data_IF_161068625193
#
_entry.id   IF_161068625193
#
_cell.length_a   1.000
_cell.length_b   1.000
_cell.length_c   1.000
_cell.angle_alpha   90.00
_cell.angle_beta   90.00
_cell.angle_gamma   90.00
#
_symmetry.space_group_name_H-M   'P 1'
#
loop_
_entity.id
_entity.type
_entity.pdbx_description
1 polymer ?
#
# COMPACT_ATOMS: atom_id res chain seq x y z
N UNK A 1 6.03 5.92 -17.93
CA UNK A 1 4.68 5.84 -17.13
C UNK A 1 5.13 6.69 -16.15
N UNK A 2 5.36 8.20 -15.71
CA UNK A 2 5.15 8.88 -16.51
C UNK A 2 3.76 8.15 -17.40
N UNK A 3 2.60 7.17 -16.53
CA UNK A 3 2.33 6.35 -17.34
C UNK A 3 1.24 6.40 -16.95
N UNK A 4 0.25 7.28 -16.11
CA UNK A 4 -1.14 7.58 -16.11
C UNK A 4 -1.94 8.48 -15.55
N UNK A 5 -0.78 9.98 -15.87
CA UNK A 5 -1.09 11.11 -15.28
C UNK A 5 -0.56 11.98 -16.45
N UNK A 6 0.98 11.66 -17.02
CA UNK A 6 1.33 12.64 -17.42
C UNK A 6 2.28 12.50 -18.50
N UNK A 7 3.07 12.90 -19.37
CA UNK A 7 4.17 12.76 -19.71
C UNK A 7 5.78 14.12 -19.59
N UNK A 8 6.25 12.77 -20.07
CA UNK A 8 8.00 13.48 -20.11
C UNK A 8 9.11 12.88 -19.88
N UNK A 9 10.17 13.44 -19.71
CA UNK A 9 11.36 12.52 -20.26
C UNK A 9 12.33 12.20 -18.70
N UNK A 10 13.08 10.78 -18.95
CA UNK A 10 14.01 10.40 -18.23
C UNK A 10 15.20 11.27 -18.53
N UNK A 11 15.95 11.70 -17.27
CA UNK A 11 16.74 12.24 -17.08
C UNK A 11 18.00 11.59 -15.98
N UNK A 12 19.24 12.03 -15.98
CA UNK A 12 20.19 11.01 -15.24
C UNK A 12 20.28 13.10 -14.20
N UNK A 13 20.46 12.81 -13.04
CA UNK A 13 20.64 13.69 -12.21
C UNK A 13 21.27 13.51 -10.86
N UNK A 14 21.82 13.59 -9.80
CA UNK A 14 22.47 13.53 -8.37
C UNK A 14 21.34 13.42 -7.46
N UNK A 15 20.77 12.38 -6.75
CA UNK A 15 19.91 12.28 -5.78
C UNK A 15 20.73 11.90 -4.63
N UNK A 16 20.01 13.22 -3.44
CA UNK A 16 20.34 13.14 -2.07
C UNK A 16 19.32 12.12 -1.40
N UNK A 17 19.44 11.61 -0.50
CA UNK A 17 18.18 10.74 0.20
C UNK A 17 18.99 9.87 1.18
N UNK A 18 18.37 9.62 2.54
CA UNK A 18 18.61 9.12 3.63
C UNK A 18 20.09 9.26 3.90
N UNK A 19 20.22 10.48 3.29
CA UNK A 19 22.11 11.08 3.77
C UNK A 19 23.34 10.26 2.88
N UNK A 20 22.51 9.58 1.82
CA UNK A 20 23.28 9.57 0.69
C UNK A 20 23.18 10.09 -0.51
N UNK A 21 24.66 10.38 -1.19
CA UNK A 21 24.30 11.04 -2.40
C UNK A 21 24.72 10.49 -3.53
N UNK A 22 23.88 10.12 -4.19
CA UNK A 22 24.05 8.74 -5.37
C UNK A 22 24.41 9.92 -7.05
N UNK A 23 25.27 10.01 -7.14
CA UNK A 23 25.57 10.30 -8.84
C UNK A 23 24.77 9.76 -10.04
N UNK A 24 24.72 9.89 -10.82
CA UNK A 24 23.91 9.44 -12.54
C UNK A 24 22.85 8.73 -12.06
N UNK A 25 21.67 9.34 -10.97
CA UNK A 25 20.18 8.75 -10.65
C UNK A 25 19.50 8.99 -11.92
N UNK A 26 18.69 7.54 -12.58
CA UNK A 26 17.80 8.30 -13.50
C UNK A 26 16.43 8.68 -12.53
N UNK A 27 15.71 9.10 -13.74
CA UNK A 27 14.42 9.49 -12.65
C UNK A 27 13.46 10.34 -13.79
N UNK A 28 12.41 10.49 -13.32
CA UNK A 28 11.68 11.08 -14.62
C UNK A 28 10.69 12.31 -14.17
N UNK A 29 10.80 12.91 -15.07
CA UNK A 29 10.48 14.46 -15.03
C UNK A 29 9.24 14.58 -15.78
N UNK A 30 7.98 15.86 -15.01
CA UNK A 30 7.13 14.93 -15.36
C UNK A 30 6.81 16.67 -16.77
N UNK A 31 6.82 16.66 -17.50
CA UNK A 31 6.44 17.92 -18.78
C UNK A 31 5.02 17.98 -18.82
N UNK A 32 4.24 17.14 -18.80
CA UNK A 32 3.02 17.48 -19.23
C UNK A 32 2.05 16.74 -18.49
N UNK A 33 1.05 17.50 -17.57
CA UNK A 33 0.57 16.62 -16.55
C UNK A 33 -1.07 16.26 -16.90
N UNK A 34 -1.47 15.78 -17.16
CA UNK A 34 -3.18 14.93 -17.54
C UNK A 34 -3.69 14.98 -15.89
N UNK A 35 -3.21 15.56 -15.27
CA UNK A 35 -4.13 15.81 -13.74
C UNK A 35 -4.94 16.14 -13.96
N UNK A 36 -6.62 15.07 -13.47
CA UNK A 36 -7.91 15.62 -13.82
C UNK A 36 -8.74 16.91 -13.06
N UNK A 37 -7.38 17.18 -12.00
CA UNK A 37 -7.41 18.32 -11.12
C UNK A 37 -6.66 19.55 -11.16
N UNK A 38 -7.65 20.32 -10.96
CA UNK A 38 -5.87 21.67 -10.57
C UNK A 38 -4.74 21.52 -10.05
N UNK A 39 -3.46 21.54 -10.08
CA UNK A 39 -3.09 21.63 -9.10
C UNK A 39 -2.13 22.49 -8.93
N UNK A 40 -2.85 23.03 -7.41
CA UNK A 40 -2.60 24.32 -7.15
C UNK A 40 -1.39 24.06 -5.70
N UNK A 41 -0.73 23.17 -5.66
CA UNK A 41 0.08 23.33 -4.74
C UNK A 41 1.58 22.35 -4.90
N UNK A 42 2.29 22.23 -4.97
CA UNK A 42 3.70 21.89 -5.26
C UNK A 42 3.45 20.65 -5.16
N UNK A 43 3.55 19.43 -5.59
CA UNK A 43 3.37 18.00 -5.33
C UNK A 43 4.35 17.32 -5.42
N UNK A 44 4.18 16.93 -4.43
CA UNK A 44 5.46 15.76 -3.96
C UNK A 44 5.79 14.69 -4.62
N UNK A 45 7.29 14.97 -5.26
CA UNK A 45 7.57 13.69 -6.15
C UNK A 45 7.17 12.40 -6.03
N UNK A 46 6.89 11.58 -6.60
CA UNK A 46 6.36 10.14 -6.32
C UNK A 46 7.92 9.55 -6.37
N UNK A 47 7.94 8.44 -5.59
CA UNK A 47 9.03 7.29 -5.08
C UNK A 47 8.11 6.15 -5.63
N UNK A 48 8.98 5.37 -6.27
CA UNK A 48 8.30 4.01 -6.78
C UNK A 48 8.78 2.86 -6.46
N UNK A 49 8.64 2.27 -6.04
CA UNK A 49 9.79 1.36 -5.24
C UNK A 49 9.01 -0.28 -5.52
N UNK A 50 8.34 -0.35 -6.52
CA UNK A 50 8.52 -1.84 -7.20
C UNK A 50 9.71 -2.43 -7.80
N UNK A 51 9.48 -3.50 -7.98
CA UNK A 51 10.17 -4.62 -8.38
C UNK A 51 10.80 -4.56 -9.46
N UNK A 52 9.64 -4.34 -10.57
CA UNK A 52 10.38 -4.22 -11.99
C UNK A 52 9.86 -3.28 -12.71
N UNK A 53 10.49 -2.71 -13.70
CA UNK A 53 9.90 -1.35 -14.80
C UNK A 53 8.84 -1.97 -15.55
N UNK A 54 7.85 -1.55 -16.29
CA UNK A 54 6.66 -1.78 -16.06
C UNK A 54 6.28 -1.46 -17.73
N UNK A 55 7.22 -1.74 -18.74
CA UNK A 55 7.41 -1.54 -20.23
C UNK A 55 8.85 -1.92 -20.75
N UNK A 56 8.31 -2.48 -21.88
CA UNK A 56 9.72 -2.67 -22.82
C UNK A 56 10.85 -1.44 -22.57
N UNK A 57 10.59 -0.93 -21.81
CA UNK A 57 12.03 0.10 -21.50
C UNK A 57 12.33 -0.16 -20.87
N UNK A 58 12.38 -1.21 -20.53
CA UNK A 58 12.95 -2.33 -19.17
C UNK A 58 14.52 -2.05 -19.10
N UNK A 59 15.06 -2.46 -20.95
CA UNK A 59 16.41 -2.28 -21.27
C UNK A 59 16.91 -1.12 -21.04
N UNK A 60 15.97 -0.29 -20.70
CA UNK A 60 16.42 1.11 -21.13
C UNK A 60 16.16 2.11 -19.69
N UNK A 61 15.38 1.71 -18.47
CA UNK A 61 15.45 2.37 -17.47
C UNK A 61 14.98 1.75 -15.99
N UNK A 62 16.28 1.57 -15.41
CA UNK A 62 16.59 0.53 -14.28
C UNK A 62 15.27 1.67 -13.18
N UNK A 63 14.60 0.44 -12.31
CA UNK A 63 14.06 0.84 -11.43
C UNK A 63 14.86 1.68 -10.08
N UNK A 64 14.01 2.30 -9.10
CA UNK A 64 14.94 2.80 -8.07
C UNK A 64 15.57 2.08 -7.31
N UNK A 65 14.82 0.99 -6.74
CA UNK A 65 15.71 -0.32 -5.79
C UNK A 65 16.86 -0.98 -6.99
N UNK A 66 16.78 -0.88 -8.40
CA UNK A 66 17.94 -1.62 -9.01
C UNK A 66 19.06 -0.67 -9.19
N UNK A 67 18.78 0.82 -9.27
CA UNK A 67 19.89 1.59 -9.39
C UNK A 67 20.73 1.79 -7.75
N UNK A 68 19.63 1.80 -7.12
CA UNK A 68 20.40 1.63 -5.67
C UNK A 68 21.22 0.62 -5.53
N UNK A 69 21.23 -0.49 -5.94
CA UNK A 69 21.64 -1.89 -5.85
C UNK A 69 23.01 -1.44 -6.25
N UNK A 70 22.87 -1.30 -8.07
CA UNK A 70 24.20 -0.95 -9.05
C UNK A 70 24.58 -0.26 -8.56
N UNK A 71 24.21 0.82 -7.66
CA UNK A 71 25.48 1.52 -6.91
C UNK A 71 26.06 1.65 -5.53
N UNK A 72 25.99 0.47 -5.29
CA UNK A 72 26.29 -0.23 -4.30
C UNK A 72 25.76 -0.06 -2.70
N UNK A 73 24.77 1.22 -3.29
CA UNK A 73 23.85 1.56 -1.96
C UNK A 73 23.09 0.80 -0.80
N UNK A 74 23.33 -0.51 -1.48
CA UNK A 74 21.68 -1.09 -1.17
C UNK A 74 22.82 -2.69 -1.14
N UNK A 75 22.52 -3.79 -0.28
CA UNK A 75 23.06 -5.11 -1.22
C UNK A 75 22.42 -5.68 -1.18
N UNK A 76 20.94 -5.43 -1.08
CA UNK A 76 19.62 -6.06 -1.30
C UNK A 76 18.35 -5.63 -1.68
N UNK A 77 17.77 -5.92 -3.16
CA UNK A 77 17.06 -5.13 -3.84
C UNK A 77 15.47 -5.28 -2.79
N UNK A 78 15.67 -4.83 -1.34
CA UNK A 78 15.18 -4.70 -0.34
C UNK A 78 14.43 -3.48 0.13
N UNK A 79 13.08 -3.18 0.61
CA UNK A 79 13.19 -2.72 1.68
C UNK A 79 11.63 -2.71 2.72
N UNK A 80 11.99 -2.19 3.68
CA UNK A 80 10.72 -2.24 4.78
C UNK A 80 9.95 -1.11 5.07
N UNK A 81 8.61 -1.16 5.49
CA UNK A 81 8.15 -0.07 5.68
C UNK A 81 7.46 -0.05 7.22
N UNK A 82 7.30 1.37 7.41
CA UNK A 82 6.56 1.31 9.06
C UNK A 82 5.89 2.99 8.90
N UNK A 83 4.53 2.70 8.29
CA UNK A 83 3.44 4.12 8.21
C UNK A 83 3.24 4.81 9.20
N UNK A 84 3.60 4.48 10.57
CA UNK A 84 3.47 4.75 11.84
C UNK A 84 1.63 4.55 12.02
N UNK A 85 1.20 5.69 13.07
CA UNK A 85 -0.28 4.64 13.78
C UNK A 85 -1.04 6.55 12.85
N UNK A 86 -2.42 5.76 12.72
CA UNK A 86 -3.30 6.78 11.81
C UNK A 86 -3.52 8.15 12.82
N UNK A 87 -1.91 9.03 12.96
CA UNK A 87 -2.57 10.22 13.52
C UNK A 87 -1.72 10.98 13.10
N UNK A 88 -1.96 12.44 12.41
CA UNK A 88 -1.25 13.21 11.77
C UNK A 88 -0.08 13.75 11.96
N UNK A 89 0.33 13.50 13.20
CA UNK A 89 1.61 14.00 13.44
C UNK A 89 2.91 12.92 13.36
N UNK A 90 1.85 11.72 12.70
CA UNK A 90 3.17 10.77 13.17
C UNK A 90 4.01 10.03 12.21
N UNK A 91 4.95 9.36 12.18
CA UNK A 91 6.38 9.78 11.50
C UNK A 91 5.90 8.33 10.92
N UNK A 92 6.49 8.14 9.93
CA UNK A 92 7.03 6.15 9.33
C UNK A 92 8.32 6.31 9.12
N UNK A 93 8.80 4.92 8.76
CA UNK A 93 9.46 4.72 8.10
C UNK A 93 10.24 4.04 6.72
N UNK A 94 10.92 4.90 5.84
CA UNK A 94 11.29 3.45 5.27
C UNK A 94 12.59 3.08 5.37
N UNK A 95 13.35 2.04 5.24
CA UNK A 95 14.12 1.30 5.26
C UNK A 95 14.52 0.66 3.95
N UNK A 96 15.17 1.26 3.15
CA UNK A 96 16.04 0.62 1.55
C UNK A 96 17.23 -0.57 2.09
N UNK A 97 16.86 -1.81 1.63
CA UNK A 97 18.15 -3.12 2.10
C UNK A 97 18.29 -3.57 3.52
N UNK A 98 17.49 -2.93 3.65
CA UNK A 98 17.13 -3.67 5.37
C UNK A 98 16.23 -3.75 5.86
N UNK A 99 16.62 -4.43 7.04
CA UNK A 99 14.73 -4.26 8.42
C UNK A 99 15.42 -3.80 9.66
N UNK A 100 14.11 -3.13 9.95
CA UNK A 100 14.57 -2.42 11.11
C UNK A 100 13.62 -2.87 12.02
N UNK A 101 14.83 -4.19 12.88
CA UNK A 101 13.97 -5.23 13.95
C UNK A 101 13.01 -3.73 15.43
N UNK A 102 13.81 -3.18 15.05
CA UNK A 102 12.81 -2.54 16.59
C UNK A 102 11.21 -1.96 16.32
N UNK A 103 11.16 -1.98 14.98
CA UNK A 103 9.49 -1.90 14.61
C UNK A 103 8.70 -3.24 14.78
N UNK A 104 9.49 -4.45 14.64
CA UNK A 104 9.13 -5.45 14.68
C UNK A 104 8.31 -6.40 16.10
N UNK A 105 7.24 -6.01 16.35
CA UNK A 105 6.34 -7.01 17.01
C UNK A 105 5.31 -7.96 16.33
N UNK A 106 6.24 -9.17 17.55
CA UNK A 106 5.27 -10.49 17.24
C UNK A 106 6.14 -11.34 16.48
N UNK A 107 5.52 -12.13 15.97
CA UNK A 107 6.05 -13.60 14.92
C UNK A 107 5.98 -12.79 13.78
N UNK A 108 7.51 -12.75 12.82
CA UNK A 108 8.24 -12.87 11.46
C UNK A 108 7.27 -13.68 10.60
N UNK A 109 6.13 -13.35 9.47
CA UNK A 109 5.81 -14.29 8.70
C UNK A 109 6.14 -13.90 6.93
N UNK A 110 6.63 -15.13 6.33
CA UNK A 110 7.10 -15.12 5.07
C UNK A 110 6.19 -15.44 4.47
N UNK A 111 5.54 -14.64 3.46
CA UNK A 111 4.44 -14.86 3.02
C UNK A 111 4.63 -15.05 1.11
N UNK A 112 4.20 -15.29 0.09
CA UNK A 112 4.52 -15.51 -1.07
C UNK A 112 4.27 -14.66 -1.87
N UNK A 113 4.79 -13.51 -2.43
CA UNK A 113 4.05 -12.63 -3.62
C UNK A 113 4.18 -12.88 -4.90
N UNK A 114 2.65 -12.89 -5.21
CA UNK A 114 2.16 -13.15 -7.14
C UNK A 114 3.76 -12.62 -8.10
N UNK A 115 4.20 -13.43 -8.46
CA UNK A 115 5.50 -13.11 -9.48
C UNK A 115 4.58 -12.19 -10.24
N UNK A 116 5.30 -11.36 -10.17
CA UNK A 116 5.04 -9.41 -11.14
C UNK A 116 4.38 -10.24 -12.70
N UNK A 117 5.42 -11.25 -13.06
CA UNK A 117 5.17 -11.56 -14.38
C UNK A 117 3.95 -12.57 -14.72
N UNK A 118 3.38 -12.61 -13.96
CA UNK A 118 1.80 -13.59 -13.97
C UNK A 118 1.30 -12.22 -14.41
N UNK A 119 0.32 -12.65 -15.71
CA UNK A 119 -0.80 -11.81 -16.29
C UNK A 119 -1.53 -11.39 -15.52
N UNK A 120 -1.99 -12.09 -13.80
CA UNK A 120 -3.33 -11.60 -13.28
C UNK A 120 -1.95 -10.57 -12.14
N UNK A 121 -0.91 -10.00 -12.95
CA UNK A 121 -0.09 -9.36 -11.39
C UNK A 121 0.11 -8.17 -12.58
N UNK A 122 -0.62 -8.15 -13.49
CA UNK A 122 -0.15 -7.04 -14.50
C UNK A 122 0.98 -6.21 -14.08
N UNK A 123 1.87 -7.20 -14.17
CA UNK A 123 3.50 -6.47 -13.76
C UNK A 123 3.68 -5.42 -12.69
N UNK A 124 2.59 -5.26 -11.57
CA UNK A 124 2.93 -5.19 -10.57
C UNK A 124 3.35 -5.83 -9.44
N UNK A 125 4.60 -5.33 -8.51
CA UNK A 125 4.94 -6.31 -7.41
C UNK A 125 3.80 -6.27 -6.18
N UNK A 126 3.99 -7.04 -5.44
CA UNK A 126 3.66 -7.00 -4.59
C UNK A 126 1.91 -7.55 -3.93
N UNK A 127 1.59 -8.40 -4.91
CA UNK A 127 0.23 -9.34 -4.87
C UNK A 127 0.78 -10.28 -3.62
N UNK A 128 -0.40 -10.19 -2.55
CA UNK A 128 0.01 -10.93 -1.45
C UNK A 128 -1.35 -11.79 -1.30
N UNK A 129 -1.48 -12.85 -0.96
CA UNK A 129 -2.10 -14.31 -1.48
C UNK A 129 -3.35 -13.60 0.10
N UNK A 130 -4.81 -13.90 -0.28
CA UNK A 130 -5.64 -13.25 0.51
C UNK A 130 -6.46 -14.56 0.63
N UNK A 131 -6.68 -14.57 1.75
CA UNK A 131 -7.55 -15.89 1.43
C UNK A 131 -8.99 -15.51 1.89
N UNK A 132 -9.12 -14.36 2.87
CA UNK A 132 -10.63 -14.37 3.24
C UNK A 132 -10.13 -13.26 4.84
N UNK A 133 -11.56 -11.96 4.51
CA UNK A 133 -11.55 -11.44 5.60
C UNK A 133 -12.99 -11.27 5.83
N UNK A 134 -12.55 -11.02 7.75
CA UNK A 134 -13.76 -11.38 9.01
C UNK A 134 -13.72 -10.01 9.89
N UNK A 135 -15.17 -9.99 9.25
CA UNK A 135 -15.31 -8.66 10.61
C UNK A 135 -16.01 -9.31 11.94
N UNK A 136 -15.19 -9.09 12.91
CA UNK A 136 -15.40 -9.52 14.29
C UNK A 136 -16.05 -8.52 14.69
N UNK A 137 -17.30 -8.21 15.59
CA UNK A 137 -17.83 -7.76 16.10
C UNK A 137 -17.97 -7.80 17.68
N UNK A 138 -17.92 -7.09 18.78
CA UNK A 138 -17.53 -7.39 20.13
C UNK A 138 -19.05 -8.25 20.39
N UNK A 139 -20.20 -7.92 19.94
CA UNK A 139 -21.65 -8.23 20.01
C UNK A 139 -21.64 -9.34 19.61
N UNK A 140 -20.56 -10.09 19.02
CA UNK A 140 -20.94 -11.51 18.37
C UNK A 140 -20.92 -11.54 17.44
N UNK A 141 -21.56 -10.00 15.81
CA UNK A 141 -21.53 -9.86 15.16
C UNK A 141 -20.47 -10.50 13.90
N UNK A 142 -20.55 -11.70 13.22
CA UNK A 142 -19.69 -12.02 12.09
C UNK A 142 -19.68 -11.54 10.81
N UNK A 143 -19.42 -10.63 10.16
CA UNK A 143 -19.24 -11.30 8.64
C UNK A 143 -18.17 -11.79 7.82
N UNK A 144 -18.14 -12.76 6.40
CA UNK A 144 -17.10 -13.16 6.33
C UNK A 144 -17.38 -12.90 4.87
N UNK A 145 -16.20 -12.20 4.58
CA UNK A 145 -15.62 -12.38 3.10
C UNK A 145 -14.72 -12.83 2.17
N UNK A 146 -15.21 -14.53 1.95
CA UNK A 146 -14.23 -15.81 1.38
C UNK A 146 -13.53 -15.41 -0.64
N UNK A 147 -12.52 -15.65 -0.45
CA UNK A 147 -11.75 -14.90 -1.63
C UNK A 147 -11.34 -16.73 -2.43
N UNK A 148 -11.66 -16.76 -3.51
CA UNK A 148 -10.83 -18.29 -4.65
C UNK A 148 -9.95 -18.18 -4.39
N UNK A 149 -9.53 -19.64 -4.05
CA UNK A 149 -7.86 -19.96 -4.39
C UNK A 149 -7.00 -19.20 -5.29
N UNK A 150 -6.24 -18.26 -4.82
CA UNK A 150 -5.38 -18.09 -6.18
C UNK A 150 -6.06 -15.96 -6.25
N UNK A 151 -6.65 -15.96 -5.45
CA UNK A 151 -7.00 -14.29 -5.01
C UNK A 151 -5.63 -13.44 -4.25
N UNK A 152 -5.12 -12.79 -4.85
CA UNK A 152 -4.46 -11.83 -4.40
C UNK A 152 -5.03 -10.46 -3.80
N UNK A 153 -3.85 -9.94 -2.78
CA UNK A 153 -4.58 -8.40 -2.63
C UNK A 153 -3.27 -7.39 -2.60
N UNK A 154 -3.44 -6.33 -3.49
CA UNK A 154 -2.08 -5.74 -3.66
C UNK A 154 -2.02 -4.31 -2.42
N UNK A 155 -0.45 -4.77 -1.55
CA UNK A 155 -0.44 -3.76 -0.66
C UNK A 155 0.14 -2.67 -1.72
N UNK A 156 -0.89 -1.71 -1.67
CA UNK A 156 0.09 -0.04 -2.19
C UNK A 156 -0.28 0.91 -1.19
N UNK A 157 1.49 1.56 -0.97
CA UNK A 157 1.87 2.88 -0.31
C UNK A 157 1.10 4.18 -0.53
N UNK A 158 0.87 3.59 -1.85
CA UNK A 158 0.49 4.95 -2.76
C UNK A 158 -1.03 5.17 -2.67
N UNK A 159 -2.20 3.95 -1.92
CA UNK A 159 -3.11 4.78 -1.78
C UNK A 159 -3.70 4.82 -0.63
N UNK A 160 -4.55 5.69 -0.16
CA UNK A 160 -4.88 5.79 0.89
C UNK A 160 -6.02 5.16 1.54
N UNK A 161 -6.79 4.44 0.45
CA UNK A 161 -7.65 3.63 0.94
C UNK A 161 -7.57 1.88 1.15
N UNK A 162 -8.38 0.98 1.68
CA UNK A 162 -8.58 -0.19 1.57
C UNK A 162 -9.87 -0.57 1.20
N UNK A 163 -9.77 -1.92 0.23
CA UNK A 163 -11.04 -2.29 -0.80
C UNK A 163 -11.42 -3.71 -0.17
N UNK A 164 -12.49 -3.27 0.09
CA UNK A 164 -13.17 -4.52 0.18
C UNK A 164 -13.96 -5.10 -0.93
N UNK A 165 -14.67 -6.34 -0.85
CA UNK A 165 -16.08 -7.05 -1.65
C UNK A 165 -17.36 -6.31 -1.32
N UNK A 166 -18.15 -6.32 -2.14
CA UNK A 166 -19.55 -5.81 -1.62
C UNK A 166 -20.00 -6.15 -0.47
N UNK A 167 -20.34 -7.33 -0.38
CA UNK A 167 -20.90 -7.73 1.19
C UNK A 167 -20.03 -6.72 2.19
N UNK A 168 -19.15 -7.44 2.45
CA UNK A 168 -18.05 -6.33 3.39
C UNK A 168 -18.18 -5.03 3.86
N UNK A 169 -18.30 -4.39 2.62
CA UNK A 169 -17.99 -3.00 2.39
C UNK A 169 -19.31 -2.89 2.89
N UNK A 170 -20.59 -3.14 2.46
CA UNK A 170 -22.31 -3.19 3.63
C UNK A 170 -21.81 -3.02 4.72
N UNK A 171 -21.34 -4.35 5.17
CA UNK A 171 -21.43 -4.67 6.72
C UNK A 171 -20.37 -3.64 7.41
N UNK A 172 -19.38 -2.89 6.65
CA UNK A 172 -18.67 -2.07 7.71
C UNK A 172 -19.56 -0.55 7.45
N UNK A 173 -20.08 -0.47 6.57
CA UNK A 173 -20.43 1.38 6.44
C UNK A 173 -21.94 1.02 7.58
N UNK A 174 -22.22 -0.33 7.19
CA UNK A 174 -23.69 -0.25 8.22
C UNK A 174 -22.94 -0.20 10.01
N UNK A 175 -21.64 -0.71 9.71
CA UNK A 175 -21.42 -0.39 11.77
C UNK A 175 -21.33 0.92 12.13
N UNK A 176 -20.89 1.85 10.77
CA UNK A 176 -20.55 2.88 10.75
C UNK A 176 -21.44 3.83 10.85
N UNK A 177 -23.23 3.15 10.58
CA UNK A 177 -24.13 4.45 10.99
C UNK A 177 -24.13 4.43 9.23
N UNK A 178 -24.13 4.38 8.61
CA UNK A 178 -24.19 4.88 7.05
C UNK A 178 -25.18 4.06 6.36
N UNK A 179 -26.03 4.66 5.74
CA UNK A 179 -27.12 4.05 5.10
C UNK A 179 -26.84 4.29 3.54
N UNK A 180 -26.66 2.73 2.69
CA UNK A 180 -26.45 3.31 1.45
C UNK A 180 -25.47 4.75 1.01
N UNK A 181 -24.22 4.32 1.61
CA UNK A 181 -23.16 5.76 1.23
C UNK A 181 -22.71 5.31 -0.32
N UNK A 182 -22.44 6.77 -1.28
CA UNK A 182 -21.86 6.38 -2.13
C UNK A 182 -20.35 6.07 -2.29
N UNK A 183 -20.15 5.08 -2.78
CA UNK A 183 -18.75 4.94 -2.18
C UNK A 183 -17.45 5.79 -2.74
N UNK A 184 -18.14 6.59 -3.96
CA UNK A 184 -17.42 7.79 -4.56
C UNK A 184 -16.98 9.15 -3.90
N UNK A 185 -17.96 9.27 -3.09
CA UNK A 185 -18.03 10.14 -1.93
C UNK A 185 -16.84 10.32 -0.80
N UNK A 186 -16.68 11.16 -0.31
CA UNK A 186 -16.04 10.40 1.25
C UNK A 186 -16.74 10.34 2.22
N UNK A 187 -16.40 9.30 2.49
CA UNK A 187 -17.52 8.83 3.83
C UNK A 187 -17.15 8.93 5.34
N UNK A 188 -18.30 10.06 5.66
CA UNK A 188 -18.03 10.78 7.24
C UNK A 188 -19.08 9.71 8.08
N UNK A 189 -17.85 9.46 9.24
CA UNK A 189 -18.38 8.72 10.20
C UNK A 189 -18.16 9.68 11.36
N UNK A 190 -19.08 9.13 12.64
CA UNK A 190 -18.56 9.77 13.93
C UNK A 190 -17.15 9.39 14.18
N UNK A 191 -16.60 10.70 15.33
CA UNK A 191 -15.20 10.52 15.77
C UNK A 191 -15.21 9.45 16.41
N UNK A 192 -16.46 9.07 17.13
CA UNK A 192 -16.18 8.11 18.32
C UNK A 192 -15.85 7.00 18.07
N UNK A 193 -15.55 6.26 16.25
CA UNK A 193 -15.31 5.24 16.33
C UNK A 193 -13.74 5.10 16.33
N UNK A 194 -13.52 6.38 16.43
CA UNK A 194 -11.47 5.99 16.74
C UNK A 194 -11.46 5.25 18.06
N UNK A 195 -12.32 5.53 18.84
CA UNK A 195 -12.15 5.24 20.57
C UNK A 195 -11.61 3.86 20.27
N UNK A 196 -10.76 2.80 21.42
CA UNK A 196 -10.56 1.85 21.87
C UNK A 196 -11.68 0.97 21.91
N UNK A 197 -11.89 -0.46 20.72
CA UNK A 197 -12.84 -1.06 20.73
C UNK A 197 -12.15 -2.38 20.76
N UNK A 198 -13.12 -3.78 21.13
CA UNK A 198 -12.43 -5.07 20.38
C UNK A 198 -13.00 -5.52 18.96
N UNK A 199 -13.58 -4.37 18.44
CA UNK A 199 -13.94 -4.80 17.29
C UNK A 199 -12.99 -4.75 16.14
N UNK A 200 -12.41 -6.08 15.16
CA UNK A 200 -11.48 -5.46 14.07
C UNK A 200 -12.15 -6.64 12.73
N UNK A 201 -11.24 -6.08 12.19
CA UNK A 201 -10.87 -7.23 11.11
C UNK A 201 -9.94 -8.12 10.77
N UNK A 202 -10.58 -9.64 10.76
CA UNK A 202 -9.47 -10.50 10.57
C UNK A 202 -9.07 -10.49 9.44
N UNK A 203 -7.72 -10.35 8.68
CA UNK A 203 -7.41 -10.45 7.47
C UNK A 203 -6.42 -12.09 7.02
N UNK A 204 -7.16 -12.69 6.83
CA UNK A 204 -6.33 -14.37 6.73
C UNK A 204 -5.53 -14.17 4.83
N UNK A 205 -4.28 -14.48 5.19
CA UNK A 205 -3.82 -14.45 4.11
C UNK A 205 -2.84 -15.89 4.05
N UNK A 206 -1.85 -16.22 3.09
CA UNK A 206 -1.77 -17.25 2.92
C UNK A 206 -0.92 -18.12 3.59
N UNK A 207 -0.94 -19.50 3.79
CA UNK A 207 0.14 -19.85 4.84
C UNK A 207 -0.60 -19.69 6.12
N UNK A 208 -1.67 -19.52 6.12
CA UNK A 208 -2.56 -19.88 7.77
C UNK A 208 -2.22 -18.57 8.66
N UNK A 209 -1.56 -17.37 7.82
CA UNK A 209 -1.34 -16.03 8.82
C UNK A 209 -2.40 -14.96 8.75
N UNK A 210 -2.97 -14.55 9.71
CA UNK A 210 -3.99 -13.48 10.58
C UNK A 210 -3.27 -12.26 10.98
N UNK A 211 -3.60 -11.51 9.93
CA UNK A 211 -3.80 -10.06 10.60
C UNK A 211 -5.01 -9.13 11.34
N UNK A 212 -5.14 -9.26 12.37
CA UNK A 212 -5.85 -8.65 12.95
C UNK A 212 -5.89 -6.67 13.09
N UNK A 213 -6.86 -6.09 12.59
CA UNK A 213 -6.62 -4.44 12.27
C UNK A 213 -8.25 -4.58 12.93
N UNK A 214 -7.66 -3.38 13.79
CA UNK A 214 -8.59 -3.02 14.69
C UNK A 214 -9.65 -1.69 14.32
N UNK A 215 -10.88 -1.80 14.23
CA UNK A 215 -11.40 -0.76 13.37
C UNK A 215 -11.41 0.43 13.83
N UNK A 216 -10.82 0.68 15.23
CA UNK A 216 -11.05 1.92 15.75
C UNK A 216 -9.80 2.75 14.96
N UNK A 217 -8.63 1.71 14.20
CA UNK A 217 -7.38 2.30 13.55
C UNK A 217 -7.94 2.92 12.16
N UNK A 218 -9.23 3.06 11.62
CA UNK A 218 -9.82 3.34 10.32
C UNK A 218 -10.09 4.31 10.04
N UNK A 219 -10.93 4.97 10.98
CA UNK A 219 -11.54 6.13 10.90
C UNK A 219 -10.45 7.60 10.92
N UNK A 220 -10.33 8.69 9.67
CA UNK A 220 -9.57 9.44 9.68
C UNK A 220 -9.90 10.79 10.42
N UNK A 221 -8.80 11.41 11.16
CA UNK A 221 -9.50 12.18 12.12
C UNK A 221 -9.23 13.96 11.03
N UNK A 222 -9.83 14.22 10.31
CA UNK A 222 -10.54 15.58 9.64
C UNK A 222 -9.82 16.84 10.26
N UNK A 223 -9.77 16.84 11.50
CA UNK A 223 -9.45 18.19 12.10
C UNK A 223 -10.10 19.20 12.42
N UNK A 224 -11.59 19.31 11.78
CA UNK A 224 -12.81 19.96 11.96
C UNK A 224 -14.04 19.22 12.28
N UNK A 225 -13.60 18.07 13.38
CA UNK A 225 -14.64 17.67 14.55
C UNK A 225 -15.29 16.30 14.01
N UNK A 226 -15.01 15.80 12.08
CA UNK A 226 -15.29 14.89 11.80
C UNK A 226 -14.35 13.96 11.39
N UNK A 227 -15.00 12.74 11.14
CA UNK A 227 -14.07 11.43 10.49
C UNK A 227 -14.59 11.08 9.44
N UNK A 228 -13.32 10.49 8.53
CA UNK A 228 -13.89 9.77 7.17
C UNK A 228 -12.94 8.45 7.52
N UNK A 229 -13.87 7.60 6.63
CA UNK A 229 -13.11 6.31 6.58
C UNK A 229 -12.84 6.09 4.79
N UNK A 230 -11.67 5.73 4.24
CA UNK A 230 -10.83 5.23 3.42
C UNK A 230 -11.63 3.84 2.70
N UNK A 231 -12.69 3.70 2.43
CA UNK A 231 -12.97 2.25 2.05
C UNK A 231 -13.61 1.85 0.77
N UNK A 232 -13.42 1.61 -0.05
CA UNK A 232 -14.00 0.77 -0.58
C UNK A 232 -14.48 -0.15 -1.75
N UNK A 233 -15.88 -0.53 -1.82
CA UNK A 233 -15.88 -2.00 -2.49
C UNK A 233 -14.89 -2.59 -3.85
N UNK A 234 -14.13 -1.96 -4.07
CA UNK A 234 -13.63 -2.25 -5.67
C UNK A 234 -12.16 -2.92 -5.06
N UNK A 235 -12.59 -3.67 -6.10
CA UNK A 235 -10.70 -4.69 -5.69
C UNK A 235 -10.16 -4.98 -5.14
N UNK A 236 -9.44 -5.47 -4.85
CA UNK A 236 -8.22 -6.28 -3.77
C UNK A 236 -6.92 -5.50 -3.47
N UNK A 237 -7.16 -4.05 -3.11
CA UNK A 237 -6.23 -3.14 -2.86
C UNK A 237 -5.93 -2.73 -1.40
N UNK A 238 -4.83 -3.12 -0.69
CA UNK A 238 -4.84 -2.61 0.66
C UNK A 238 -3.64 -1.82 0.89
N UNK A 239 -4.43 -0.33 1.06
CA UNK A 239 -3.26 0.80 1.02
C UNK A 239 -3.16 1.04 2.50
N UNK A 240 -2.80 2.50 2.99
CA UNK A 240 -2.43 3.10 4.02
C UNK A 240 -3.62 3.05 5.33
N UNK A 241 -4.98 2.49 5.28
CA UNK A 241 -6.13 2.26 6.18
C UNK A 241 -5.23 0.95 6.18
N UNK A 242 -5.08 0.04 5.71
CA UNK A 242 -4.71 -1.47 6.34
C UNK A 242 -3.17 -1.47 6.58
N UNK A 243 -2.56 -1.12 5.84
CA UNK A 243 -0.82 -0.70 5.72
C UNK A 243 -0.02 -0.19 7.48
N UNK A 244 -1.06 0.56 7.81
CA UNK A 244 -0.33 0.90 8.66
C UNK A 244 -0.61 0.32 10.40
N UNK A 245 -1.16 -0.80 10.31
CA UNK A 245 -1.13 -1.81 10.90
C UNK A 245 -0.51 -2.55 10.94
N UNK A 246 0.61 -2.76 9.54
CA UNK A 246 1.39 -3.76 9.84
C UNK A 246 3.02 -3.55 9.69
N UNK A 247 4.28 -4.02 9.80
CA UNK A 247 5.47 -3.64 9.37
C UNK A 247 5.50 -4.58 8.64
N UNK A 248 6.05 -4.15 7.75
CA UNK A 248 6.21 -5.57 6.43
C UNK A 248 7.63 -5.42 5.43
N UNK A 249 8.14 -5.98 4.62
CA UNK A 249 9.62 -5.93 3.97
C UNK A 249 8.97 -6.87 2.67
N UNK A 250 9.07 -5.54 1.95
CA UNK A 250 9.19 -6.98 0.73
C UNK A 250 10.85 -7.26 0.16
N UNK A 251 11.23 -8.14 -0.02
CA UNK A 251 12.84 -8.49 -0.55
C UNK A 251 11.97 -9.17 -2.43
N UNK A 252 12.85 -8.54 -2.95
CA UNK A 252 12.50 -8.89 -4.50
C UNK A 252 14.10 -9.78 -4.84
N UNK A 253 14.72 -9.86 -3.96
CA UNK A 253 15.94 -10.49 -4.34
C UNK A 253 15.72 -12.19 -4.98
N UNK A 254 14.58 -12.51 -4.65
CA UNK A 254 13.99 -13.88 -5.35
C UNK A 254 13.49 -14.02 -6.36
N UNK A 255 12.40 -12.60 -6.63
CA UNK A 255 11.73 -12.39 -8.09
C UNK A 255 12.58 -12.81 -9.01
N UNK A 256 12.10 -13.81 -10.04
CA UNK A 256 12.68 -13.53 -11.11
C UNK A 256 12.25 -12.31 -12.35
N UNK A 257 13.48 -12.11 -13.29
CA UNK A 257 13.55 -10.74 -14.31
C UNK A 257 12.67 -11.68 -15.05
N UNK A 258 11.69 -10.84 -15.24
CA UNK A 258 10.96 -11.86 -16.92
C UNK A 258 12.05 -11.64 -17.94
N UNK A 259 12.22 -13.05 -18.53
CA UNK A 259 13.26 -13.13 -19.72
C UNK A 259 12.10 -12.81 -21.09
N UNK A 260 12.34 -11.45 -21.15
CA UNK A 260 11.79 -10.91 -22.59
C UNK A 260 12.09 -12.13 -23.19
#
# INVERSE_FOLDING_TARGET
MLIDHGFGSFINDTLRIGGVTLNDMMFGVVEQNFASFPINTQQTAIFGLGAFCQTLACDTYPTFLNQLYEHGAISRRAFSVYLGPNDPDAKGSLLLGGIDLAKRQGPVHKLKVLDPTASAANLQPNWVSLSSVELQLSNGTTTTSTYDNGTYALWDTGSPGWYFQQGMFDALTSYWGLSNPDPNNALIVDCKFREPSDDSIAVNLGQGVTINVPLSSLPIDNGDGTCTVPVAPWGSLMGDAFLRNVYFTFDYEELRKPSI
#
